data_IF_809163647382
#
_entry.id   IF_809163647382
#
_cell.length_a   1.000
_cell.length_b   1.000
_cell.length_c   1.000
_cell.angle_alpha   90.00
_cell.angle_beta   90.00
_cell.angle_gamma   90.00
#
_symmetry.space_group_name_H-M   'P 1'
#
loop_
_entity.id
_entity.type
_entity.pdbx_description
1 polymer ?
#
# COMPACT_ATOMS: atom_id res chain seq x y z
N UNK A 1 39.49 -54.41 0.80
CA UNK A 1 38.57 -53.43 1.36
C UNK A 1 37.69 -54.16 1.83
N UNK A 2 36.68 -54.09 2.60
CA UNK A 2 36.20 -54.79 2.74
C UNK A 2 34.42 -53.68 3.00
N UNK A 3 33.50 -54.56 2.21
CA UNK A 3 32.09 -53.23 2.50
C UNK A 3 31.86 -52.82 3.30
N UNK A 4 31.86 -52.73 4.58
CA UNK A 4 31.68 -52.18 5.92
C UNK A 4 32.67 -50.69 5.83
N UNK A 5 33.22 -51.10 5.77
CA UNK A 5 34.74 -49.72 5.83
C UNK A 5 34.36 -48.47 4.36
N UNK A 6 33.51 -49.43 3.01
CA UNK A 6 33.47 -47.97 2.61
C UNK A 6 31.84 -47.94 3.08
N UNK A 7 31.09 -48.44 3.44
CA UNK A 7 30.02 -47.87 3.80
C UNK A 7 30.03 -46.87 5.99
N UNK A 8 31.18 -46.98 6.52
CA UNK A 8 31.43 -46.75 7.23
C UNK A 8 32.21 -45.01 6.93
N UNK A 9 32.75 -45.13 5.66
CA UNK A 9 33.27 -43.85 5.35
C UNK A 9 32.41 -42.80 4.62
N UNK A 10 31.61 -43.47 3.58
CA UNK A 10 30.24 -42.51 3.25
C UNK A 10 29.24 -42.34 4.25
N UNK A 11 29.34 -42.56 5.60
CA UNK A 11 28.53 -42.11 6.70
C UNK A 11 29.28 -40.88 7.16
N UNK A 12 30.50 -40.30 7.47
CA UNK A 12 31.19 -39.80 8.00
C UNK A 12 31.04 -38.05 7.03
N UNK A 13 30.66 -38.23 5.75
CA UNK A 13 30.83 -37.50 4.73
C UNK A 13 29.35 -36.69 4.66
N UNK A 14 28.61 -37.31 5.26
CA UNK A 14 27.07 -36.95 5.31
C UNK A 14 27.01 -36.01 6.41
N UNK A 15 27.78 -36.28 7.37
CA UNK A 15 27.60 -35.26 8.47
C UNK A 15 27.98 -33.95 8.86
N UNK A 16 28.91 -33.75 7.99
CA UNK A 16 29.68 -32.48 7.47
C UNK A 16 28.96 -31.62 6.21
N UNK A 17 27.78 -31.85 5.57
CA UNK A 17 27.14 -31.42 5.21
C UNK A 17 25.81 -30.51 5.47
N UNK A 18 25.61 -30.85 7.12
CA UNK A 18 24.18 -30.52 7.37
C UNK A 18 23.96 -29.19 7.96
N UNK A 19 25.20 -27.88 7.58
CA UNK A 19 25.18 -26.67 7.89
C UNK A 19 23.89 -26.14 7.00
N UNK A 20 22.89 -26.05 6.78
CA UNK A 20 22.03 -25.40 6.13
C UNK A 20 22.03 -24.39 6.46
N UNK A 21 22.80 -23.27 5.30
CA UNK A 21 22.62 -22.38 5.40
C UNK A 21 20.99 -21.44 5.69
N UNK A 22 20.58 -20.91 6.15
CA UNK A 22 19.32 -20.52 6.37
C UNK A 22 19.16 -19.73 4.80
N UNK A 23 18.21 -20.24 4.47
CA UNK A 23 17.69 -20.08 3.12
C UNK A 23 16.66 -18.67 3.41
N UNK A 24 17.54 -17.37 3.10
CA UNK A 24 16.59 -16.52 3.18
C UNK A 24 15.73 -16.65 2.15
N UNK A 25 14.45 -16.99 2.95
CA UNK A 25 13.58 -16.48 1.73
C UNK A 25 12.79 -15.76 2.22
N UNK A 26 13.10 -14.87 0.27
CA UNK A 26 13.00 -13.46 -0.21
C UNK A 26 10.98 -13.65 -0.18
N UNK A 27 10.76 -12.74 0.40
CA UNK A 27 8.94 -12.59 0.41
C UNK A 27 8.78 -12.44 -0.81
N UNK A 28 7.67 -13.68 -1.18
CA UNK A 28 7.72 -13.62 -2.39
C UNK A 28 5.91 -12.36 -2.59
N UNK A 29 6.09 -11.79 -3.73
CA UNK A 29 5.03 -10.96 -4.03
C UNK A 29 5.51 -8.96 -3.10
N UNK A 30 6.59 -8.90 -2.41
CA UNK A 30 7.15 -7.55 -1.97
C UNK A 30 8.25 -7.14 -1.88
N UNK A 31 8.58 -6.00 -2.44
CA UNK A 31 9.76 -5.35 -2.19
C UNK A 31 9.70 -4.37 -0.98
N UNK A 32 10.98 -4.54 -0.32
CA UNK A 32 10.99 -3.54 0.97
C UNK A 32 11.47 -2.41 0.28
N UNK A 33 10.40 -0.94 0.52
CA UNK A 33 10.96 0.49 0.11
C UNK A 33 12.11 0.87 1.43
N UNK A 34 13.49 1.16 0.34
CA UNK A 34 14.49 1.36 1.69
C UNK A 34 15.64 3.57 0.67
N UNK A 35 15.38 4.11 1.44
CA UNK A 35 14.92 4.28 3.30
C UNK A 35 13.31 3.75 3.71
N UNK A 36 12.88 3.87 4.77
CA UNK A 36 11.59 3.47 5.45
C UNK A 36 11.28 5.26 4.90
N UNK A 37 9.95 5.41 3.95
CA UNK A 37 9.52 6.91 4.17
C UNK A 37 8.91 7.35 5.25
N UNK A 38 9.10 8.58 5.75
CA UNK A 38 8.17 9.42 7.11
C UNK A 38 6.96 8.74 6.72
N UNK A 39 6.20 8.78 7.83
CA UNK A 39 4.15 9.03 7.75
C UNK A 39 4.18 9.68 8.76
N UNK A 40 3.19 10.50 8.64
CA UNK A 40 2.25 11.72 9.20
C UNK A 40 2.04 10.90 10.64
N UNK A 41 1.36 9.87 10.11
CA UNK A 41 0.35 9.43 11.36
C UNK A 41 1.59 8.58 12.37
N UNK A 42 2.25 8.98 13.02
CA UNK A 42 2.80 8.51 13.67
C UNK A 42 2.20 7.20 14.90
N UNK A 43 2.80 6.45 14.78
CA UNK A 43 2.39 5.02 15.91
C UNK A 43 1.59 4.02 15.60
N UNK A 44 0.58 4.58 13.90
CA UNK A 44 0.20 3.89 13.32
C UNK A 44 0.08 3.36 11.99
N UNK A 45 -0.95 2.71 11.31
CA UNK A 45 -0.84 2.37 9.84
C UNK A 45 -1.27 3.14 9.03
N UNK A 46 -0.53 4.21 8.16
CA UNK A 46 -1.35 4.84 7.56
C UNK A 46 -1.58 4.25 6.29
N UNK A 47 -2.59 4.75 5.36
CA UNK A 47 -3.10 4.32 4.02
C UNK A 47 -3.61 5.40 3.24
N UNK A 48 -2.79 5.49 2.18
CA UNK A 48 -3.21 6.47 1.37
C UNK A 48 -3.57 6.73 -0.02
N UNK A 49 -4.93 7.18 -0.02
CA UNK A 49 -5.44 7.11 -1.29
C UNK A 49 -4.88 8.05 -2.17
N UNK A 50 -4.48 7.95 -3.44
CA UNK A 50 -3.90 9.08 -4.46
C UNK A 50 -5.10 8.82 -5.49
N UNK A 51 -5.53 9.96 -5.69
CA UNK A 51 -7.18 9.96 -6.44
C UNK A 51 -6.80 11.54 -7.67
N UNK A 52 -7.76 11.85 -8.02
CA UNK A 52 -8.28 12.94 -8.76
C UNK A 52 -9.34 12.75 -9.12
N UNK A 53 -10.06 13.93 -8.83
CA UNK A 53 -11.77 14.00 -9.58
C UNK A 53 -12.12 13.55 -10.93
N UNK A 54 -11.19 13.53 -11.74
CA UNK A 54 -11.52 13.13 -13.45
C UNK A 54 -11.23 11.83 -14.19
N UNK A 55 -10.70 10.88 -12.43
CA UNK A 55 -10.53 9.86 -12.58
C UNK A 55 -11.54 8.74 -12.33
N UNK A 56 -12.38 8.16 -13.85
CA UNK A 56 -13.73 7.29 -13.62
C UNK A 56 -13.50 6.15 -13.22
N UNK A 57 -12.29 5.36 -12.70
CA UNK A 57 -12.30 4.44 -11.59
C UNK A 57 -12.02 4.75 -9.91
N UNK A 58 -11.71 6.21 -9.93
CA UNK A 58 -11.77 6.70 -8.74
C UNK A 58 -13.12 6.79 -8.33
N UNK A 59 -13.87 7.73 -8.85
CA UNK A 59 -15.67 7.66 -8.68
C UNK A 59 -16.24 6.18 -8.30
N UNK A 60 -15.69 5.06 -9.06
CA UNK A 60 -16.90 3.86 -8.99
C UNK A 60 -16.17 2.97 -8.14
N UNK A 61 -14.87 3.34 -7.04
CA UNK A 61 -14.58 3.20 -6.36
C UNK A 61 -14.77 3.43 -4.88
N UNK A 62 -15.05 5.16 -4.51
CA UNK A 62 -15.33 5.60 -3.63
C UNK A 62 -16.52 5.55 -2.60
N UNK A 63 -17.15 5.12 -3.28
CA UNK A 63 -18.39 4.23 -2.40
C UNK A 63 -17.89 3.18 -1.81
N UNK A 64 -17.50 2.92 -1.76
CA UNK A 64 -16.68 1.04 -1.40
C UNK A 64 -16.12 1.18 -0.13
N UNK A 65 -15.14 2.49 -0.94
CA UNK A 65 -13.79 3.04 0.03
C UNK A 65 -14.20 3.76 1.24
N UNK A 66 -15.47 4.28 1.05
CA UNK A 66 -16.25 5.04 2.02
C UNK A 66 -16.38 3.88 3.27
N UNK A 67 -17.31 2.95 2.76
CA UNK A 67 -17.96 1.83 3.66
C UNK A 67 -16.29 1.27 3.95
N UNK A 68 -15.48 0.98 3.60
CA UNK A 68 -14.82 0.40 3.94
C UNK A 68 -13.56 1.13 5.40
N UNK A 69 -13.82 2.41 4.66
CA UNK A 69 -12.88 3.48 5.60
C UNK A 69 -13.62 3.41 7.06
N UNK A 70 -14.89 3.58 7.14
CA UNK A 70 -15.86 3.93 8.49
C UNK A 70 -15.60 2.18 9.19
N UNK A 71 -15.35 1.58 8.96
CA UNK A 71 -14.43 -0.11 9.56
C UNK A 71 -12.93 -0.48 9.53
N UNK A 72 -12.38 0.98 9.72
CA UNK A 72 -11.14 0.41 9.86
C UNK A 72 -10.84 0.57 11.39
N UNK A 73 -10.11 -0.11 12.10
CA UNK A 73 -9.50 0.19 13.47
C UNK A 73 -8.85 1.18 14.35
N UNK A 74 -8.77 1.88 15.12
CA UNK A 74 -8.08 2.66 15.43
C UNK A 74 -6.72 3.17 15.96
N UNK A 75 -5.82 2.20 15.07
CA UNK A 75 -4.63 2.31 14.93
C UNK A 75 -4.17 2.27 13.32
N UNK A 76 -5.03 2.51 12.18
CA UNK A 76 -4.84 2.62 11.17
C UNK A 76 -5.46 4.16 10.64
N UNK A 77 -4.79 5.01 9.81
CA UNK A 77 -5.50 6.20 9.45
C UNK A 77 -5.38 6.34 7.97
N UNK A 78 -6.51 6.69 7.45
CA UNK A 78 -6.78 6.78 5.87
C UNK A 78 -7.00 8.21 5.53
N UNK A 79 -5.78 8.41 4.70
CA UNK A 79 -5.72 9.97 3.97
C UNK A 79 -5.94 10.09 2.56
N UNK A 80 -6.59 10.97 2.33
CA UNK A 80 -7.08 11.08 0.85
C UNK A 80 -5.85 12.21 -0.09
N UNK A 81 -5.04 11.88 -1.04
CA UNK A 81 -3.99 12.68 -1.78
C UNK A 81 -3.98 13.10 -3.09
N UNK A 82 -4.87 14.43 -3.34
CA UNK A 82 -5.31 14.48 -4.56
C UNK A 82 -3.77 14.96 -5.69
N UNK A 83 -3.97 14.36 -6.69
CA UNK A 83 -2.99 14.27 -7.55
C UNK A 83 -2.95 15.20 -8.50
N UNK A 84 -2.01 15.57 -9.14
CA UNK A 84 -1.92 16.48 -10.34
C UNK A 84 -1.43 16.48 -11.78
N UNK A 85 -0.39 15.34 -11.39
CA UNK A 85 0.07 15.24 -12.82
C UNK A 85 0.83 16.05 -13.90
N UNK A 86 1.24 17.54 -12.86
CA UNK A 86 1.51 18.45 -13.58
C UNK A 86 -0.08 19.11 -14.65
N UNK A 87 -1.04 18.74 -14.31
CA UNK A 87 -2.17 19.10 -15.18
C UNK A 87 -2.77 20.40 -14.37
N UNK A 88 -2.86 21.71 -14.76
CA UNK A 88 -3.59 22.86 -14.15
C UNK A 88 -5.05 22.71 -13.99
N UNK A 89 -6.03 22.10 -14.34
CA UNK A 89 -7.18 21.47 -14.10
C UNK A 89 -7.39 20.55 -13.15
N UNK A 90 -6.83 19.25 -12.95
CA UNK A 90 -6.30 18.41 -11.72
C UNK A 90 -6.08 19.33 -10.79
N UNK A 91 -5.13 20.43 -10.58
CA UNK A 91 -4.58 21.48 -9.72
C UNK A 91 -5.31 22.20 -9.40
N UNK A 92 -6.44 22.74 -10.14
CA UNK A 92 -7.69 23.26 -9.71
C UNK A 92 -8.74 22.62 -8.55
N UNK A 93 -8.79 21.09 -9.27
CA UNK A 93 -9.21 20.23 -8.97
C UNK A 93 -8.37 20.09 -7.39
N UNK A 94 -7.34 19.78 -7.02
CA UNK A 94 -6.61 19.40 -5.75
C UNK A 94 -7.07 20.72 -4.86
N UNK A 95 -7.02 21.58 -5.11
CA UNK A 95 -7.34 23.09 -4.69
C UNK A 95 -8.80 23.14 -4.32
N UNK A 96 -9.56 22.29 -5.01
CA UNK A 96 -11.08 22.71 -4.00
C UNK A 96 -11.00 21.34 -3.04
N UNK A 97 -10.57 20.44 -3.38
CA UNK A 97 -10.38 18.82 -2.20
C UNK A 97 -9.74 19.73 -1.50
N UNK A 98 -8.65 20.14 -0.75
CA UNK A 98 -7.80 20.34 0.17
C UNK A 98 -8.96 21.96 0.97
N UNK A 99 -9.48 22.48 0.47
CA UNK A 99 -10.17 23.80 0.93
C UNK A 99 -11.72 23.00 1.44
N UNK A 100 -12.31 22.10 0.45
CA UNK A 100 -13.23 21.13 1.51
C UNK A 100 -12.98 20.36 2.66
N UNK A 101 -11.51 19.95 2.71
CA UNK A 101 -10.92 19.48 3.78
C UNK A 101 -10.52 20.66 5.05
N UNK A 102 -10.74 21.48 4.99
CA UNK A 102 -9.85 22.52 5.81
C UNK A 102 -11.24 23.34 6.16
N UNK A 103 -12.47 23.48 5.40
CA UNK A 103 -13.64 24.23 5.76
C UNK A 103 -14.82 22.53 6.28
N UNK A 104 -14.71 21.10 6.34
CA UNK A 104 -15.04 20.31 6.76
C UNK A 104 -16.27 20.24 6.01
N UNK A 105 -16.73 20.02 4.68
CA UNK A 105 -17.38 20.03 4.06
C UNK A 105 -17.41 18.65 3.11
N UNK A 106 -16.06 18.35 3.19
CA UNK A 106 -15.36 17.05 2.30
C UNK A 106 -16.57 15.84 2.13
N UNK A 107 -16.91 15.66 3.25
CA UNK A 107 -18.41 14.43 3.48
C UNK A 107 -19.23 14.69 2.86
N UNK A 108 -19.56 15.68 2.79
CA UNK A 108 -21.02 15.82 2.48
C UNK A 108 -20.73 16.50 0.66
N UNK A 109 -19.83 17.23 0.13
CA UNK A 109 -19.65 17.21 -1.47
C UNK A 109 -18.82 16.29 -2.17
N UNK A 110 -18.13 15.40 -1.17
CA UNK A 110 -16.76 14.72 -2.15
C UNK A 110 -17.74 13.90 -3.69
N UNK A 111 -18.44 13.34 -3.38
CA UNK A 111 -19.30 12.21 -4.05
C UNK A 111 -20.31 13.60 -5.43
N UNK A 112 -20.54 14.27 -4.76
CA UNK A 112 -21.32 15.31 -5.77
C UNK A 112 -20.20 15.85 -6.66
N UNK A 113 -18.99 16.09 -6.53
CA UNK A 113 -17.91 16.44 -7.15
C UNK A 113 -17.40 15.89 -8.03
N UNK A 114 -17.23 14.70 -7.91
CA UNK A 114 -17.35 13.61 -8.75
C UNK A 114 -18.21 13.92 -9.89
N UNK A 115 -19.28 13.35 -9.42
CA UNK A 115 -20.74 13.71 -10.30
C UNK A 115 -20.76 14.77 -11.15
N UNK A 116 -20.36 15.75 -10.78
CA UNK A 116 -20.33 17.29 -11.32
C UNK A 116 -19.17 17.44 -12.27
N UNK A 117 -18.00 16.36 -12.04
CA UNK A 117 -16.93 16.76 -13.40
C UNK A 117 -16.80 15.42 -14.09
N UNK A 118 -17.52 14.46 -13.63
CA UNK A 118 -17.24 13.46 -15.07
C UNK A 118 -18.73 13.40 -15.72
N UNK A 119 -19.84 14.45 -15.51
CA UNK A 119 -20.94 14.56 -15.88
C UNK A 119 -21.52 14.50 -17.56
N UNK A 120 -20.33 15.22 -18.26
CA UNK A 120 -20.38 15.31 -19.53
C UNK A 120 -20.07 13.84 -20.47
#
# INVERSE_FOLDING_TARGET
>A
MQRRDVLKQLSALAVLGGVGLPALAQPVGYELVAPPQPTEAKGKVEILEFFHYGCPHCKSFDPLLELWVKKLPSDVVFTRVPVTWGNPQLAGLAKLFLTLETTGDHARLHGQIFDAVQSE
#
